data_IF_873638710011
#
_entry.id   IF_873638710011
#
_cell.length_a   1.000
_cell.length_b   1.000
_cell.length_c   1.000
_cell.angle_alpha   90.00
_cell.angle_beta   90.00
_cell.angle_gamma   90.00
#
_symmetry.space_group_name_H-M   'P 1'
#
loop_
_entity.id
_entity.type
_entity.pdbx_description
1 polymer ?
#
# COMPACT_ATOMS: atom_id res chain seq x y z
N UNK A 1 -13.28 38.65 5.98
CA UNK A 1 -13.63 37.33 6.86
C UNK A 1 -14.15 36.35 6.51
N UNK A 2 -15.58 36.56 6.09
CA UNK A 2 -16.08 35.40 5.68
C UNK A 2 -15.60 35.20 4.18
N UNK A 3 -15.32 35.34 3.57
CA UNK A 3 -14.40 35.77 2.28
C UNK A 3 -13.08 34.33 2.14
N UNK A 4 -12.49 34.37 3.21
CA UNK A 4 -11.28 33.74 3.63
C UNK A 4 -11.79 32.38 3.96
N UNK A 5 -12.68 32.50 4.77
CA UNK A 5 -13.21 31.30 5.24
C UNK A 5 -14.06 30.38 4.04
N UNK A 6 -14.86 31.01 3.17
CA UNK A 6 -14.99 30.37 2.16
C UNK A 6 -13.88 29.99 1.07
N UNK A 7 -13.36 30.62 1.03
CA UNK A 7 -11.76 30.34 0.00
C UNK A 7 -11.17 29.11 0.75
N UNK A 8 -11.16 28.70 2.00
CA UNK A 8 -10.28 27.79 2.57
C UNK A 8 -11.12 27.04 1.87
N UNK A 9 -12.71 26.85 2.16
CA UNK A 9 -13.62 25.50 1.97
C UNK A 9 -13.37 24.77 0.51
N UNK A 10 -13.09 26.17 -0.47
CA UNK A 10 -12.95 25.93 -1.92
C UNK A 10 -11.81 24.99 -2.13
N UNK A 11 -10.82 26.00 -1.43
CA UNK A 11 -9.28 24.91 -1.54
C UNK A 11 -9.56 23.99 -0.83
N UNK A 12 -10.20 22.90 0.00
CA UNK A 12 -10.37 22.09 0.76
C UNK A 12 -10.86 21.11 0.30
N UNK A 13 -11.70 21.36 -1.26
CA UNK A 13 -12.59 20.80 -1.87
C UNK A 13 -11.81 20.36 -3.33
N UNK A 14 -11.49 21.85 -3.64
CA UNK A 14 -10.34 21.35 -4.79
C UNK A 14 -9.07 20.48 -4.63
N UNK A 15 -8.31 21.09 -3.21
CA UNK A 15 -7.16 19.94 -3.13
C UNK A 15 -7.55 18.68 -2.19
N UNK A 16 -8.33 17.98 -2.46
CA UNK A 16 -9.13 17.24 -1.65
C UNK A 16 -7.69 16.21 -1.71
N UNK A 17 -7.50 15.79 -0.62
CA UNK A 17 -6.20 15.03 -0.22
C UNK A 17 -6.96 13.37 0.01
N UNK A 18 -6.50 12.92 -1.23
CA UNK A 18 -6.63 11.37 -1.46
C UNK A 18 -5.72 10.57 -0.86
N UNK A 19 -5.67 9.04 -0.57
CA UNK A 19 -4.96 8.46 0.18
C UNK A 19 -4.25 7.16 -1.02
N UNK A 20 -2.86 6.49 -1.12
CA UNK A 20 -2.48 6.16 -1.71
C UNK A 20 -1.69 4.63 -1.76
N UNK A 21 -1.40 3.71 -1.67
CA UNK A 21 -0.61 2.60 -1.16
C UNK A 21 0.48 2.64 -2.06
N UNK A 22 1.80 2.43 -1.80
CA UNK A 22 2.64 2.81 -2.51
C UNK A 22 3.06 1.05 -2.57
N UNK A 23 3.66 0.33 -3.50
CA UNK A 23 3.90 -0.88 -3.46
C UNK A 23 5.35 -1.24 -4.16
N UNK A 24 5.87 -2.37 -4.29
CA UNK A 24 6.81 -2.70 -5.38
C UNK A 24 6.91 -4.28 -5.46
N UNK A 25 7.00 -4.58 -6.80
CA UNK A 25 7.06 -5.70 -6.76
C UNK A 25 8.60 -6.83 -7.05
N UNK A 26 9.70 -5.73 -6.72
CA UNK A 26 10.79 -5.79 -6.67
C UNK A 26 11.16 -6.52 -5.68
N UNK A 27 11.97 -7.77 -5.30
CA UNK A 27 12.71 -8.95 -4.93
C UNK A 27 11.94 -10.34 -4.92
N UNK A 28 12.20 -10.91 -3.77
CA UNK A 28 11.69 -12.76 -3.99
C UNK A 28 11.46 -13.00 -2.94
N UNK A 29 10.37 -13.63 -2.73
CA UNK A 29 9.82 -14.55 -1.66
C UNK A 29 9.51 -15.61 -2.09
N UNK A 30 10.34 -16.70 -1.03
CA UNK A 30 10.19 -18.41 -1.44
C UNK A 30 9.37 -19.13 -0.46
N UNK A 31 9.01 -19.90 -0.90
CA UNK A 31 7.76 -20.87 0.13
C UNK A 31 9.45 -21.17 1.33
N UNK A 32 9.08 -21.94 2.38
CA UNK A 32 10.18 -22.52 2.84
C UNK A 32 10.20 -23.92 2.31
N UNK A 33 11.40 -24.77 2.79
CA UNK A 33 11.52 -26.01 2.38
C UNK A 33 11.32 -26.45 1.01
N UNK A 34 11.49 -25.32 -0.22
CA UNK A 34 10.73 -25.69 -1.19
C UNK A 34 12.78 -25.57 -2.05
N UNK A 35 12.48 -26.56 -2.76
CA UNK A 35 13.78 -26.21 -3.90
C UNK A 35 13.80 -25.60 -4.87
N UNK A 36 12.74 -24.96 -5.30
CA UNK A 36 12.91 -24.11 -6.71
C UNK A 36 13.24 -23.01 -6.23
N UNK A 37 13.75 -22.60 -7.50
CA UNK A 37 14.72 -21.46 -7.36
C UNK A 37 13.92 -20.40 -7.52
N UNK A 38 12.63 -20.45 -8.63
CA UNK A 38 12.00 -19.14 -8.37
C UNK A 38 10.81 -18.83 -7.40
N UNK A 39 10.48 -18.02 -7.13
CA UNK A 39 9.51 -17.49 -6.00
C UNK A 39 8.16 -18.34 -6.46
N UNK A 40 7.68 -18.90 -5.45
CA UNK A 40 6.34 -19.41 -5.84
C UNK A 40 5.22 -19.00 -5.41
N UNK A 41 5.43 -17.27 -4.54
CA UNK A 41 4.27 -16.45 -4.30
C UNK A 41 4.94 -15.09 -4.59
N UNK A 42 4.37 -14.43 -5.77
CA UNK A 42 4.66 -13.00 -5.93
C UNK A 42 5.60 -12.24 -5.25
N UNK A 43 6.04 -11.56 -5.27
CA UNK A 43 6.52 -10.94 -4.21
C UNK A 43 6.05 -9.65 -4.50
N UNK A 44 5.52 -9.14 -3.43
CA UNK A 44 4.18 -8.01 -3.41
C UNK A 44 4.52 -6.78 -1.87
N UNK A 45 5.18 -6.28 -2.06
CA UNK A 45 5.76 -5.50 -0.87
C UNK A 45 4.82 -3.82 -0.66
N UNK A 46 4.34 -3.98 0.77
CA UNK A 46 3.89 -2.66 0.71
C UNK A 46 5.10 -1.15 1.16
N UNK A 47 5.16 -0.52 0.41
CA UNK A 47 6.40 0.34 0.73
C UNK A 47 5.89 1.76 1.32
N UNK A 48 4.57 1.94 1.27
CA UNK A 48 4.08 2.93 2.27
C UNK A 48 2.82 2.83 1.65
N UNK A 49 2.15 4.41 2.70
CA UNK A 49 1.17 5.32 1.93
C UNK A 49 1.41 6.63 2.28
N UNK A 50 0.35 7.87 1.45
CA UNK A 50 0.75 8.44 1.54
C UNK A 50 -0.11 9.58 0.70
N UNK A 51 -0.79 10.74 1.44
CA UNK A 51 -1.66 11.50 1.05
C UNK A 51 -1.23 12.70 0.22
N UNK A 52 -2.03 12.99 -0.85
CA UNK A 52 -1.32 13.71 -1.70
C UNK A 52 -2.99 13.94 -2.76
N UNK A 53 -2.63 14.89 -3.45
CA UNK A 53 -3.62 15.09 -4.37
C UNK A 53 -4.14 14.51 -5.76
N UNK A 54 -2.58 14.43 -6.30
CA UNK A 54 -2.56 13.18 -7.10
C UNK A 54 -1.78 12.22 -6.56
N UNK A 55 -1.03 11.63 -7.42
CA UNK A 55 -0.04 10.57 -7.07
C UNK A 55 1.16 10.66 -7.13
N UNK A 56 1.61 11.62 -7.79
CA UNK A 56 2.94 12.23 -8.05
C UNK A 56 3.06 13.12 -6.78
N UNK A 57 2.00 14.15 -6.34
CA UNK A 57 2.12 14.69 -5.04
C UNK A 57 2.34 13.46 -4.05
N UNK A 58 1.49 12.35 -4.19
CA UNK A 58 1.51 11.88 -2.90
C UNK A 58 2.90 11.10 -2.76
N UNK A 59 3.95 10.77 -4.34
CA UNK A 59 4.68 10.13 -3.82
C UNK A 59 5.88 10.57 -3.33
N UNK A 60 5.88 12.11 -3.51
CA UNK A 60 6.60 13.23 -2.83
C UNK A 60 6.65 13.39 -1.42
N UNK A 61 5.20 12.97 -0.64
CA UNK A 61 5.29 12.90 0.57
C UNK A 61 5.63 11.74 0.84
N UNK A 62 5.34 10.96 0.65
CA UNK A 62 6.24 9.25 0.67
C UNK A 62 7.70 9.71 0.59
N UNK A 63 8.23 9.74 -0.20
CA UNK A 63 9.71 10.06 -0.03
C UNK A 63 10.06 11.21 0.79
N UNK A 64 9.45 12.04 1.05
CA UNK A 64 9.30 13.06 2.68
C UNK A 64 9.83 12.48 3.82
N UNK A 65 8.84 11.76 3.93
CA UNK A 65 8.85 10.96 4.90
C UNK A 65 9.50 9.66 5.39
N UNK A 66 9.73 9.15 4.20
CA UNK A 66 10.47 8.24 3.89
C UNK A 66 11.82 8.12 2.90
N UNK A 67 12.50 8.89 3.68
CA UNK A 67 13.78 9.12 2.83
C UNK A 67 14.90 8.03 2.57
N UNK A 68 14.63 6.57 3.31
CA UNK A 68 15.14 5.62 2.86
C UNK A 68 14.92 4.97 2.21
N UNK A 69 14.09 5.06 1.41
CA UNK A 69 13.46 4.27 0.33
C UNK A 69 14.32 4.56 -0.78
N UNK A 70 14.97 5.91 -0.66
CA UNK A 70 16.57 6.13 -1.90
C UNK A 70 17.45 5.40 -2.08
N UNK A 71 17.64 4.54 -0.30
CA UNK A 71 18.98 3.93 -0.23
C UNK A 71 18.89 2.64 -0.46
N UNK A 72 17.06 2.14 -1.01
CA UNK A 72 17.29 0.81 -1.04
C UNK A 72 17.52 0.70 -2.38
N UNK A 73 17.49 -0.85 -2.91
CA UNK A 73 17.59 -1.42 -4.10
C UNK A 73 16.50 -1.13 -4.94
N UNK A 74 15.21 -0.72 -4.82
CA UNK A 74 13.96 -0.82 -5.48
C UNK A 74 14.15 0.60 -6.26
N UNK A 75 14.10 -0.09 -7.46
CA UNK A 75 13.49 0.99 -8.72
C UNK A 75 12.31 1.52 -8.93
N UNK A 76 11.51 0.39 -8.71
CA UNK A 76 9.84 0.54 -9.08
C UNK A 76 9.25 0.69 -8.35
N UNK A 77 8.31 1.95 -8.36
CA UNK A 77 7.04 1.58 -7.56
C UNK A 77 6.09 2.36 -7.50
N UNK A 78 5.23 1.38 -7.15
CA UNK A 78 3.50 2.08 -7.89
C UNK A 78 2.61 2.09 -7.25
N UNK A 79 1.63 2.37 -7.38
CA UNK A 79 0.56 3.13 -6.50
C UNK A 79 -0.83 2.93 -7.09
N UNK A 80 -1.57 2.75 -5.89
CA UNK A 80 -3.23 2.65 -6.38
C UNK A 80 -3.73 3.87 -4.84
N UNK A 81 -4.94 4.25 -5.73
CA UNK A 81 -5.95 4.93 -5.20
C UNK A 81 -6.44 4.52 -4.17
N UNK A 82 -6.93 4.93 -2.83
CA UNK A 82 -7.96 4.21 -2.23
C UNK A 82 -8.69 4.45 -1.90
N UNK A 83 -9.85 3.75 -1.26
CA UNK A 83 -11.40 4.43 -1.53
C UNK A 83 -11.26 4.91 -0.09
N UNK A 84 -12.19 6.32 -0.18
CA UNK A 84 -12.41 6.85 1.04
C UNK A 84 -12.64 6.62 2.16
N UNK A 85 -13.35 5.48 1.99
CA UNK A 85 -13.54 4.40 3.01
C UNK A 85 -12.84 2.90 3.45
N UNK A 86 -11.78 2.99 3.08
CA UNK A 86 -11.06 1.60 2.62
C UNK A 86 -10.66 1.62 4.17
N UNK A 87 -10.66 2.46 5.14
CA UNK A 87 -10.63 1.59 6.61
C UNK A 87 -11.40 0.84 6.98
N UNK A 88 -12.34 1.36 6.66
CA UNK A 88 -14.25 1.05 7.33
C UNK A 88 -14.10 -0.43 6.79
N UNK A 89 -13.59 -0.59 5.17
CA UNK A 89 -13.57 -2.04 4.89
C UNK A 89 -12.76 -2.94 5.51
N UNK A 90 -11.88 -2.49 6.06
CA UNK A 90 -10.75 -3.40 6.79
C UNK A 90 -11.67 -4.77 7.18
N UNK A 91 -11.13 -5.95 7.47
CA UNK A 91 -11.48 -7.37 7.78
C UNK A 91 -10.31 -8.09 7.65
N UNK A 92 -10.31 -8.81 9.03
CA UNK A 92 -9.26 -9.47 9.26
C UNK A 92 -10.30 -11.15 9.27
N UNK A 93 -9.28 -11.92 8.62
CA UNK A 93 -9.15 -13.44 8.34
C UNK A 93 -8.32 -14.63 8.92
N UNK A 94 -9.02 -15.76 10.10
CA UNK A 94 -7.78 -15.90 10.42
C UNK A 94 -7.69 -17.92 9.44
N UNK A 95 -6.25 -17.98 9.25
CA UNK A 95 -6.13 -19.04 8.11
C UNK A 95 -6.05 -20.24 9.14
N UNK A 96 -6.19 -20.04 10.93
CA UNK A 96 -6.27 -21.32 11.73
C UNK A 96 -7.88 -21.84 11.43
N UNK A 97 -8.98 -21.08 11.29
CA UNK A 97 -10.41 -21.04 11.32
C UNK A 97 -10.57 -21.90 10.19
N UNK A 98 -9.62 -21.71 8.84
CA UNK A 98 -10.13 -22.21 7.65
C UNK A 98 -9.03 -23.32 7.20
N UNK A 99 -8.10 -23.50 8.10
CA UNK A 99 -7.48 -25.24 8.51
C UNK A 99 -8.59 -26.38 9.31
N UNK A 100 -9.28 -25.94 9.30
CA UNK A 100 -10.04 -26.87 10.14
C UNK A 100 -10.95 -27.25 9.23
N UNK A 101 -11.30 -26.88 7.90
CA UNK A 101 -12.46 -27.41 6.87
C UNK A 101 -10.97 -27.88 5.84
N UNK A 102 -10.02 -27.53 5.78
CA UNK A 102 -9.06 -27.58 4.64
C UNK A 102 -7.89 -28.45 6.10
N UNK A 103 -7.77 -29.99 6.17
CA UNK A 103 -7.04 -30.36 6.81
C UNK A 103 -5.61 -30.73 5.85
N UNK A 104 -4.59 -30.17 6.77
CA UNK A 104 -3.83 -30.55 6.08
C UNK A 104 -3.14 -31.80 5.52
N UNK A 105 -2.32 -31.83 4.01
CA UNK A 105 -2.61 -33.36 3.33
C UNK A 105 -1.28 -34.34 4.54
N UNK A 106 -1.45 -35.36 4.23
CA UNK A 106 -0.69 -36.21 4.82
C UNK A 106 -0.18 -37.19 4.00
N UNK A 107 1.09 -36.75 3.85
CA UNK A 107 2.10 -37.06 3.27
C UNK A 107 2.51 -38.36 3.26
#
# INVERSE_FOLDING_TARGET
MNSMKYKKKQDYEIMKLKKYIFLTQEGYTYQPNTHIIEPDIENLQVTGFALGSDPDDAFKSLLNENKYLLQTKFNEIFCYQLDDYFEESKRYFHLSEMRKDYPKKTE
#
